data_IF_766658715365
#
_entry.id   IF_766658715365
#
_cell.length_a   1.000
_cell.length_b   1.000
_cell.length_c   1.000
_cell.angle_alpha   90.00
_cell.angle_beta   90.00
_cell.angle_gamma   90.00
#
_symmetry.space_group_name_H-M   'P 1'
#
loop_
_entity.id
_entity.type
_entity.pdbx_description
1 polymer ?
#
# COMPACT_ATOMS: atom_id res chain seq x y z
N UNK A 1 73.32 -92.38 14.94
CA UNK A 1 73.32 -90.98 14.78
C UNK A 1 72.26 -90.28 13.40
N UNK A 2 71.12 -89.52 13.62
CA UNK A 2 70.40 -89.36 14.97
C UNK A 2 69.18 -89.35 14.77
N UNK A 3 68.56 -89.27 15.70
CA UNK A 3 66.85 -89.49 15.99
C UNK A 3 66.18 -88.19 15.12
N UNK A 4 65.82 -87.61 14.18
CA UNK A 4 65.32 -86.36 14.05
C UNK A 4 63.93 -86.31 14.20
N UNK A 5 62.98 -85.99 15.50
CA UNK A 5 61.86 -85.71 15.55
C UNK A 5 61.43 -84.18 14.94
N UNK A 6 60.94 -84.28 13.87
CA UNK A 6 60.79 -82.53 13.73
C UNK A 6 59.16 -82.62 14.58
N UNK A 7 58.99 -82.44 15.28
CA UNK A 7 58.16 -81.48 16.03
C UNK A 7 56.85 -80.08 14.82
N UNK A 8 55.94 -80.58 15.01
CA UNK A 8 55.04 -79.81 13.75
C UNK A 8 55.21 -78.10 14.17
N UNK A 9 55.44 -77.48 13.80
CA UNK A 9 55.23 -75.88 13.70
C UNK A 9 53.58 -75.94 12.80
N UNK A 10 52.48 -76.05 13.16
CA UNK A 10 51.57 -75.15 13.22
C UNK A 10 51.39 -73.86 13.25
N UNK A 11 51.26 -73.23 11.79
CA UNK A 11 51.22 -71.83 11.37
C UNK A 11 50.21 -72.16 10.12
N UNK A 12 49.31 -72.51 10.14
CA UNK A 12 48.27 -72.75 8.95
C UNK A 12 47.41 -71.19 10.33
N UNK A 13 46.65 -70.85 9.49
CA UNK A 13 45.63 -69.71 9.66
C UNK A 13 45.72 -68.61 10.16
N UNK A 14 45.61 -67.92 9.60
CA UNK A 14 44.19 -66.75 9.39
C UNK A 14 44.46 -65.99 8.29
N UNK A 15 43.61 -65.98 7.27
CA UNK A 15 42.72 -65.27 6.10
C UNK A 15 41.48 -64.75 7.02
N UNK A 16 40.42 -65.16 8.02
CA UNK A 16 40.28 -64.59 8.69
C UNK A 16 39.91 -63.18 9.73
N UNK A 17 41.16 -62.82 9.49
CA UNK A 17 40.81 -61.49 10.75
C UNK A 17 41.07 -60.37 9.96
N UNK A 18 41.56 -60.24 8.27
CA UNK A 18 41.10 -59.06 7.87
C UNK A 18 39.78 -58.82 6.94
N UNK A 19 38.88 -59.73 7.03
CA UNK A 19 37.19 -59.88 6.76
C UNK A 19 36.82 -59.80 7.96
N UNK A 20 36.98 -59.66 9.72
CA UNK A 20 36.20 -59.61 10.54
C UNK A 20 36.31 -57.97 10.79
N UNK A 21 37.51 -57.58 10.89
CA UNK A 21 38.10 -56.14 11.26
C UNK A 21 36.95 -55.23 10.10
N UNK A 22 37.33 -55.59 8.79
CA UNK A 22 36.75 -55.09 7.49
C UNK A 22 34.59 -55.26 8.23
N UNK A 23 34.35 -56.22 8.39
CA UNK A 23 32.77 -56.25 8.61
C UNK A 23 32.45 -55.75 10.01
N UNK A 24 33.08 -55.55 10.80
CA UNK A 24 32.81 -54.41 12.02
C UNK A 24 33.30 -52.91 11.64
N UNK A 25 34.05 -52.53 10.46
CA UNK A 25 34.28 -51.06 9.80
C UNK A 25 32.87 -51.17 9.33
N UNK A 26 32.65 -51.42 8.14
CA UNK A 26 31.13 -51.36 7.67
C UNK A 26 30.21 -51.32 8.48
N UNK A 27 29.50 -52.03 9.43
CA UNK A 27 28.70 -52.15 10.50
C UNK A 27 28.79 -50.03 11.15
N UNK A 28 29.77 -50.16 12.10
CA UNK A 28 30.12 -48.87 12.57
C UNK A 28 29.67 -47.39 11.27
N UNK A 29 30.30 -47.46 9.75
CA UNK A 29 29.72 -46.85 8.92
C UNK A 29 27.91 -46.67 8.88
N UNK A 30 27.84 -47.65 8.73
CA UNK A 30 26.17 -48.14 8.16
C UNK A 30 25.42 -47.69 9.93
N UNK A 31 25.66 -47.65 11.21
CA UNK A 31 25.34 -47.14 11.94
C UNK A 31 25.06 -45.54 12.08
N UNK A 32 26.51 -44.77 12.07
CA UNK A 32 26.73 -43.93 11.64
C UNK A 32 25.87 -42.82 10.68
N UNK A 33 26.16 -43.67 9.75
CA UNK A 33 25.07 -42.80 8.52
C UNK A 33 23.29 -43.23 8.65
N UNK A 34 23.51 -44.33 9.51
CA UNK A 34 21.33 -44.69 10.18
C UNK A 34 21.24 -42.92 11.31
N UNK A 35 22.59 -42.68 11.94
CA UNK A 35 22.22 -42.01 12.68
C UNK A 35 22.37 -40.69 12.56
N UNK A 36 23.09 -40.39 11.40
CA UNK A 36 22.86 -39.02 10.30
C UNK A 36 21.79 -38.97 9.51
N UNK A 37 21.13 -39.91 9.03
CA UNK A 37 19.55 -40.00 8.63
C UNK A 37 18.96 -39.53 9.64
N UNK A 38 18.65 -40.13 10.96
CA UNK A 38 18.00 -39.93 11.58
C UNK A 38 17.95 -38.76 12.18
N UNK A 39 18.98 -38.08 12.45
CA UNK A 39 19.33 -36.39 12.75
C UNK A 39 18.52 -35.33 11.71
N UNK A 40 18.99 -35.84 10.37
CA UNK A 40 17.96 -35.15 9.29
C UNK A 40 16.73 -35.40 8.98
N UNK A 41 16.20 -35.79 9.34
CA UNK A 41 14.46 -36.44 9.60
C UNK A 41 14.11 -35.65 10.58
N UNK A 42 14.50 -35.54 11.91
CA UNK A 42 14.48 -34.85 12.93
C UNK A 42 14.28 -33.54 12.69
N UNK A 43 15.64 -33.08 11.94
CA UNK A 43 15.82 -31.59 11.62
C UNK A 43 14.59 -31.08 10.59
N UNK A 44 14.40 -31.99 9.59
CA UNK A 44 13.14 -31.60 8.59
C UNK A 44 12.01 -31.89 9.62
N UNK A 45 11.14 -32.57 10.48
CA UNK A 45 10.18 -32.44 11.11
C UNK A 45 9.93 -31.40 11.55
N UNK A 46 11.27 -30.81 12.34
CA UNK A 46 11.01 -29.59 13.46
C UNK A 46 10.84 -28.47 12.04
N UNK A 47 11.36 -28.28 11.07
CA UNK A 47 11.09 -27.28 10.20
C UNK A 47 9.88 -27.28 9.61
N UNK A 48 9.21 -28.75 9.16
CA UNK A 48 7.59 -28.67 8.42
C UNK A 48 6.80 -28.08 9.74
N UNK A 49 6.85 -28.53 10.75
CA UNK A 49 5.99 -27.80 12.05
C UNK A 49 6.69 -26.46 11.99
N UNK A 50 7.59 -25.76 12.09
CA UNK A 50 7.85 -24.45 12.14
C UNK A 50 7.06 -23.84 11.05
N UNK A 51 6.90 -24.26 9.67
CA UNK A 51 6.37 -23.42 8.57
C UNK A 51 5.30 -23.81 8.64
N UNK A 52 4.28 -24.85 9.29
CA UNK A 52 3.16 -25.04 9.79
C UNK A 52 2.05 -24.27 10.64
N UNK A 53 3.28 -23.97 11.83
CA UNK A 53 3.14 -22.62 12.86
C UNK A 53 2.71 -21.11 12.08
N UNK A 54 3.64 -20.71 11.29
CA UNK A 54 3.97 -20.18 10.59
C UNK A 54 2.52 -19.96 9.36
N UNK A 55 1.86 -20.78 8.81
CA UNK A 55 1.20 -20.64 7.66
C UNK A 55 -0.24 -20.35 8.53
N UNK A 56 -0.80 -20.96 9.50
CA UNK A 56 -1.87 -21.08 10.59
C UNK A 56 -1.69 -19.40 10.85
N UNK A 57 -0.38 -18.83 11.38
CA UNK A 57 -0.79 -17.37 11.61
C UNK A 57 -0.88 -16.36 10.40
N UNK A 58 -0.52 -16.85 9.30
CA UNK A 58 -0.53 -16.06 8.05
C UNK A 58 -2.20 -16.48 7.72
N UNK A 59 -2.92 -17.37 7.98
CA UNK A 59 -4.25 -17.64 8.01
C UNK A 59 -5.13 -16.45 9.17
N UNK A 60 -4.84 -16.51 10.08
CA UNK A 60 -5.20 -15.92 11.42
C UNK A 60 -5.17 -14.30 10.67
N UNK A 61 -3.76 -13.75 10.52
CA UNK A 61 -3.87 -12.41 9.81
C UNK A 61 -4.98 -12.28 8.90
N UNK A 62 -4.92 -13.19 7.77
CA UNK A 62 -6.03 -12.63 6.43
C UNK A 62 -7.16 -12.18 7.03
N UNK A 63 -7.77 -13.52 8.10
CA UNK A 63 -9.07 -13.43 8.50
C UNK A 63 -9.56 -12.18 9.09
N UNK A 64 -8.27 -11.39 10.17
CA UNK A 64 -8.72 -10.25 11.15
C UNK A 64 -8.53 -9.17 10.03
N UNK A 65 -7.85 -9.49 9.04
CA UNK A 65 -7.56 -8.35 7.89
C UNK A 65 -9.19 -8.20 7.42
N UNK A 66 -9.96 -9.75 6.64
CA UNK A 66 -11.13 -9.43 6.10
C UNK A 66 -11.97 -9.04 6.83
N UNK A 67 -11.73 -9.35 8.42
CA UNK A 67 -12.95 -8.67 9.15
C UNK A 67 -12.96 -7.40 9.29
N UNK A 68 -11.86 -6.89 9.67
CA UNK A 68 -11.67 -5.33 9.39
C UNK A 68 -12.32 -4.50 8.51
N UNK A 69 -11.74 -4.87 7.13
CA UNK A 69 -12.10 -4.42 5.75
C UNK A 69 -13.89 -4.77 5.68
N UNK A 70 -14.41 -5.97 6.09
CA UNK A 70 -15.46 -5.89 5.92
C UNK A 70 -16.65 -4.84 6.62
N UNK A 71 -16.14 -4.68 8.00
CA UNK A 71 -16.69 -3.80 8.95
C UNK A 71 -17.02 -2.72 8.46
N UNK A 72 -15.82 -1.76 7.93
CA UNK A 72 -15.09 -0.64 7.04
C UNK A 72 -15.93 -0.16 5.97
N UNK A 73 -15.87 -1.38 5.42
CA UNK A 73 -16.98 -1.18 4.01
C UNK A 73 -18.72 -0.89 4.54
N UNK A 74 -18.84 -1.97 5.93
CA UNK A 74 -20.57 -1.23 5.82
C UNK A 74 -20.88 -0.19 6.39
N UNK A 75 -19.65 0.67 7.46
CA UNK A 75 -19.96 1.99 7.70
C UNK A 75 -19.70 2.84 6.87
N UNK A 76 -19.16 2.78 5.85
CA UNK A 76 -18.85 3.67 4.96
C UNK A 76 -20.27 3.97 4.44
N UNK A 77 -20.70 2.38 3.68
CA UNK A 77 -21.93 2.65 2.84
C UNK A 77 -23.38 3.42 4.34
N UNK A 78 -23.36 2.93 5.30
CA UNK A 78 -24.00 3.23 6.36
C UNK A 78 -23.94 5.28 6.76
N UNK A 79 -22.85 5.42 6.25
CA UNK A 79 -22.01 7.09 5.82
C UNK A 79 -23.16 7.73 4.67
N UNK A 80 -22.72 6.89 3.53
CA UNK A 80 -23.25 7.43 2.44
C UNK A 80 -24.74 7.68 2.74
N UNK A 81 -25.64 6.71 2.83
CA UNK A 81 -27.23 6.60 3.14
C UNK A 81 -27.58 7.65 4.01
N UNK A 82 -26.67 7.93 5.13
CA UNK A 82 -27.08 9.00 6.03
C UNK A 82 -26.89 10.62 5.26
N UNK A 83 -25.80 10.42 4.28
CA UNK A 83 -25.51 11.80 3.29
C UNK A 83 -26.63 11.84 2.45
N UNK A 84 -26.58 11.12 1.85
CA UNK A 84 -27.90 11.02 0.70
C UNK A 84 -29.41 11.37 1.70
N UNK A 85 -29.53 10.68 2.45
CA UNK A 85 -31.14 11.29 3.10
C UNK A 85 -30.86 12.70 3.75
N UNK A 86 -29.73 13.25 4.12
CA UNK A 86 -29.26 14.62 4.47
C UNK A 86 -29.67 15.87 3.12
N UNK A 87 -28.91 14.90 2.44
CA UNK A 87 -28.81 16.17 0.63
C UNK A 87 -30.22 16.00 0.75
N UNK A 88 -30.79 15.21 0.60
CA UNK A 88 -32.48 15.68 0.10
C UNK A 88 -33.05 16.50 1.22
N UNK A 89 -33.03 16.46 2.50
CA UNK A 89 -33.57 17.63 3.39
C UNK A 89 -32.88 18.97 3.00
N UNK A 90 -31.85 19.14 2.07
CA UNK A 90 -31.25 20.51 1.59
C UNK A 90 -31.69 21.13 -0.16
N UNK A 91 -32.86 20.18 -0.12
CA UNK A 91 -33.17 20.67 -1.23
C UNK A 91 -34.10 21.50 -1.10
N UNK A 92 -34.40 22.79 -2.03
CA UNK A 92 -35.19 23.95 -1.68
C UNK A 92 -36.70 23.37 -2.06
N UNK A 93 -37.68 23.61 -1.14
CA UNK A 93 -39.12 23.81 -1.79
C UNK A 93 -39.43 24.15 -3.42
N UNK A 94 -40.64 23.29 -3.92
CA UNK A 94 -40.59 23.90 -5.51
C UNK A 94 -40.78 25.30 -5.26
N UNK A 95 -41.71 25.86 -4.22
CA UNK A 95 -42.04 27.68 -3.94
C UNK A 95 -40.50 28.07 -4.02
N UNK A 96 -39.83 27.51 -3.35
CA UNK A 96 -38.42 28.52 -2.72
C UNK A 96 -37.71 28.47 -3.68
N UNK A 97 -37.59 27.56 -5.22
CA UNK A 97 -36.90 27.49 -6.18
C UNK A 97 -37.20 28.18 -7.01
N UNK A 98 -39.06 28.19 -6.98
CA UNK A 98 -39.67 29.47 -7.80
C UNK A 98 -38.86 30.98 -7.77
N UNK A 99 -39.40 31.24 -6.30
CA UNK A 99 -39.08 32.24 -5.90
C UNK A 99 -37.85 32.87 -5.84
N UNK A 100 -36.66 31.85 -5.45
CA UNK A 100 -35.14 32.64 -6.42
C UNK A 100 -35.21 32.57 -7.68
N UNK A 101 -35.93 32.09 -8.08
CA UNK A 101 -35.72 32.05 -9.87
C UNK A 101 -36.62 33.11 -10.48
N UNK A 102 -37.69 33.90 -9.67
CA UNK A 102 -38.17 34.57 -10.05
C UNK A 102 -37.24 35.84 -9.13
N UNK A 103 -36.89 36.03 -8.18
CA UNK A 103 -36.02 36.84 -7.57
C UNK A 103 -34.97 37.21 -8.42
N UNK A 104 -34.06 35.98 -8.91
CA UNK A 104 -32.98 36.38 -9.83
C UNK A 104 -33.28 36.79 -11.48
N UNK A 105 -34.67 36.55 -11.88
CA UNK A 105 -34.65 37.71 -13.06
C UNK A 105 -35.27 39.12 -12.60
N UNK A 106 -35.81 39.28 -11.85
CA UNK A 106 -36.33 40.94 -11.01
C UNK A 106 -35.39 41.47 -10.57
N UNK A 107 -34.08 41.25 -10.34
CA UNK A 107 -32.27 41.85 -10.15
C UNK A 107 -32.02 42.08 -11.67
N UNK A 108 -32.23 43.50 -11.55
CA UNK A 108 -31.58 43.98 -12.36
C UNK A 108 -30.56 44.82 -11.95
N UNK A 109 -29.69 43.98 -12.32
CA UNK A 109 -27.75 44.20 -11.31
C UNK A 109 -27.82 45.71 -11.88
N UNK A 110 -28.05 46.07 -10.41
CA UNK A 110 -27.33 47.78 -10.12
C UNK A 110 -25.76 48.20 -10.20
N UNK A 111 -25.49 48.79 -10.88
CA UNK A 111 -24.18 48.70 -11.32
C UNK A 111 -22.82 48.59 -10.44
N UNK A 112 -23.55 48.96 -8.96
CA UNK A 112 -23.13 48.85 -7.70
C UNK A 112 -22.54 46.96 -7.68
N UNK A 113 -23.21 46.19 -7.97
CA UNK A 113 -22.88 44.44 -8.38
C UNK A 113 -22.27 44.33 -9.11
N UNK A 114 -22.08 45.00 -10.36
CA UNK A 114 -20.58 44.86 -11.70
C UNK A 114 -19.32 45.23 -10.69
N UNK A 115 -19.39 46.15 -10.40
CA UNK A 115 -18.16 46.92 -9.76
C UNK A 115 -17.71 46.22 -8.83
N UNK A 116 -18.74 45.41 -7.59
CA UNK A 116 -18.28 44.52 -6.73
C UNK A 116 -17.61 43.08 -7.09
N UNK A 117 -18.02 42.78 -8.43
CA UNK A 117 -17.96 40.91 -9.05
C UNK A 117 -16.27 41.51 -9.51
N UNK A 118 -15.98 42.92 -10.66
CA UNK A 118 -15.03 43.45 -11.10
C UNK A 118 -13.63 43.33 -9.47
N UNK A 119 -13.90 43.93 -8.83
CA UNK A 119 -13.45 44.10 -7.67
C UNK A 119 -12.86 42.88 -6.53
N UNK A 120 -14.01 41.90 -6.86
CA UNK A 120 -13.86 40.33 -6.52
C UNK A 120 -13.17 39.92 -7.15
N UNK A 121 -12.98 39.79 -8.31
CA UNK A 121 -12.26 38.99 -9.44
C UNK A 121 -10.79 39.43 -9.46
N UNK A 122 -10.49 40.99 -8.96
CA UNK A 122 -9.04 41.41 -9.37
C UNK A 122 -8.52 41.28 -7.70
N UNK A 123 -9.19 41.03 -6.41
CA UNK A 123 -8.83 40.53 -5.43
C UNK A 123 -8.31 39.18 -5.67
N UNK A 124 -8.93 38.24 -6.24
CA UNK A 124 -8.48 36.65 -6.37
C UNK A 124 -7.66 36.59 -7.36
N UNK A 125 -7.71 37.45 -8.26
CA UNK A 125 -6.47 37.49 -9.42
C UNK A 125 -5.69 37.80 -8.71
N UNK A 126 -4.62 38.63 -8.32
CA UNK A 126 -3.75 39.00 -7.38
C UNK A 126 -3.39 38.20 -5.97
N UNK A 127 -4.23 37.60 -5.48
CA UNK A 127 -3.67 36.78 -4.30
C UNK A 127 -3.13 35.28 -5.40
N UNK A 128 -4.15 35.19 -5.91
CA UNK A 128 -3.34 33.86 -7.33
C UNK A 128 -2.08 34.46 -7.41
N UNK A 129 -1.76 35.72 -8.21
CA UNK A 129 -0.28 36.35 -8.73
C UNK A 129 0.93 36.28 -7.36
N UNK A 130 -0.08 36.67 -6.34
CA UNK A 130 1.27 36.69 -5.21
C UNK A 130 1.44 35.29 -4.69
N UNK A 131 0.72 34.32 -4.41
CA UNK A 131 1.25 32.85 -4.65
C UNK A 131 2.16 32.27 -5.31
N UNK A 132 2.11 32.63 -6.73
CA UNK A 132 2.91 32.32 -7.48
C UNK A 132 4.15 33.01 -7.56
N UNK A 133 4.11 34.26 -6.98
CA UNK A 133 5.64 35.29 -6.82
C UNK A 133 6.42 34.51 -5.59
N UNK A 134 5.82 33.90 -4.64
CA UNK A 134 6.36 33.53 -3.19
C UNK A 134 6.60 32.13 -3.65
N UNK A 135 5.93 31.18 -4.19
CA UNK A 135 6.43 30.02 -4.96
C UNK A 135 7.78 30.47 -6.05
N UNK A 136 7.83 30.96 -6.77
CA UNK A 136 8.59 31.25 -7.95
C UNK A 136 10.28 31.55 -6.74
N UNK A 137 9.89 31.99 -5.34
CA UNK A 137 11.14 33.28 -4.84
C UNK A 137 11.22 31.74 -3.67
N UNK A 138 11.11 31.11 -3.92
CA UNK A 138 11.24 29.88 -2.41
C UNK A 138 12.27 28.96 -2.70
N UNK A 139 13.22 28.99 -2.97
CA UNK A 139 14.79 28.56 -2.81
C UNK A 139 14.45 26.93 -2.34
N UNK A 140 13.95 26.49 -1.42
CA UNK A 140 13.45 25.43 -0.60
C UNK A 140 12.68 24.76 -1.15
N UNK A 141 11.71 24.25 -2.11
CA UNK A 141 10.77 24.30 -2.90
C UNK A 141 11.59 23.50 -4.04
N UNK A 142 11.75 21.80 -3.75
CA UNK A 142 12.30 21.58 -5.12
C UNK A 142 11.76 21.54 -6.04
N UNK A 143 12.11 21.12 -7.35
CA UNK A 143 11.54 21.50 -8.65
C UNK A 143 10.28 20.55 -9.39
N UNK A 144 10.29 19.40 -8.97
CA UNK A 144 9.01 18.68 -8.95
C UNK A 144 8.05 19.59 -8.43
N UNK A 145 8.07 19.78 -6.84
CA UNK A 145 7.02 20.26 -6.19
C UNK A 145 6.63 21.71 -7.21
N UNK A 146 7.73 22.60 -7.57
CA UNK A 146 7.43 23.90 -7.71
C UNK A 146 6.82 23.81 -9.54
N UNK A 147 7.10 22.53 -10.08
CA UNK A 147 6.01 22.82 -11.58
C UNK A 147 4.97 22.20 -11.00
N UNK A 148 4.18 21.47 -10.11
CA UNK A 148 3.03 20.83 -9.40
C UNK A 148 2.48 22.25 -8.88
N UNK A 149 3.34 23.03 -8.18
CA UNK A 149 2.56 24.08 -7.48
C UNK A 149 2.32 25.55 -8.56
N UNK A 150 3.04 25.24 -9.66
CA UNK A 150 2.82 26.38 -10.79
C UNK A 150 1.78 25.80 -11.98
N UNK A 151 1.96 24.90 -12.14
CA UNK A 151 0.84 24.03 -12.95
C UNK A 151 -0.47 24.28 -11.83
N UNK A 152 -0.78 24.14 -10.59
CA UNK A 152 -1.86 24.28 -10.35
C UNK A 152 -2.46 25.76 -10.15
N UNK A 153 -1.52 26.90 -10.12
CA UNK A 153 -2.48 28.09 -10.23
C UNK A 153 -2.75 28.17 -11.13
N UNK A 154 -1.60 27.89 -12.52
CA UNK A 154 -2.35 28.14 -13.71
C UNK A 154 -3.44 27.84 -14.25
N UNK A 155 -3.48 26.55 -13.56
CA UNK A 155 -5.05 26.27 -13.61
C UNK A 155 -6.17 27.02 -13.10
N UNK A 156 -5.86 27.43 -11.36
CA UNK A 156 -6.84 28.40 -11.11
C UNK A 156 -6.91 29.96 -11.81
N UNK A 157 -5.97 30.20 -12.35
CA UNK A 157 -5.87 31.40 -12.74
C UNK A 157 -6.56 31.61 -13.86
N UNK A 158 -6.56 30.03 -15.14
CA UNK A 158 -7.28 30.03 -16.25
C UNK A 158 -8.70 29.94 -15.60
N UNK A 159 -9.87 28.99 -14.38
CA UNK A 159 -10.43 28.63 -13.79
C UNK A 159 -11.04 30.67 -13.83
N UNK A 160 -10.48 31.09 -12.98
CA UNK A 160 -10.64 32.37 -12.56
C UNK A 160 -11.57 32.83 -13.90
N UNK A 161 -10.66 32.98 -15.20
CA UNK A 161 -10.89 34.08 -16.35
C UNK A 161 -12.23 33.43 -16.98
N UNK A 162 -12.14 31.84 -17.19
CA UNK A 162 -13.04 31.11 -17.33
C UNK A 162 -14.33 31.09 -17.01
N UNK A 163 -14.90 31.28 -15.60
CA UNK A 163 -16.16 31.65 -14.67
C UNK A 163 -16.36 32.42 -14.33
N UNK A 164 -15.28 33.86 -14.70
CA UNK A 164 -15.79 35.51 -15.14
C UNK A 164 -14.85 35.86 -15.90
N UNK A 165 -15.47 35.76 -17.21
CA UNK A 165 -15.11 36.69 -18.51
C UNK A 165 -15.25 38.06 -18.37
N UNK A 166 -14.45 38.64 -18.66
CA UNK A 166 -14.32 40.27 -18.87
C UNK A 166 -15.27 40.65 -19.12
N UNK A 167 -15.50 40.34 -20.67
CA UNK A 167 -16.74 40.82 -21.66
C UNK A 167 -18.05 40.57 -21.03
N UNK A 168 -18.15 38.78 -20.57
CA UNK A 168 -19.78 38.69 -19.92
C UNK A 168 -19.80 39.42 -18.57
N UNK A 169 -19.15 39.73 -17.44
CA UNK A 169 -18.85 40.98 -16.77
C UNK A 169 -19.26 42.79 -17.24
N UNK A 170 -18.62 42.76 -18.04
CA UNK A 170 -18.81 43.97 -18.92
C UNK A 170 -20.25 44.07 -19.51
N UNK A 171 -20.78 43.21 -20.10
CA UNK A 171 -22.17 43.20 -20.53
C UNK A 171 -23.51 42.98 -19.54
N UNK A 172 -23.18 43.23 -17.89
CA UNK A 172 -24.10 42.97 -17.12
C UNK A 172 -24.09 44.35 -16.76
N UNK A 173 -23.51 45.99 -17.64
CA UNK A 173 -23.55 46.93 -17.23
C UNK A 173 -24.86 48.00 -17.75
N UNK A 174 -25.07 46.79 -18.98
CA UNK A 174 -26.14 47.57 -20.10
C UNK A 174 -27.38 46.55 -19.55
#
# INVERSE_FOLDING_TARGET
MSDDTSYENDNDVSDGKNSYNELLKNRDNIINKGNSISNDIHSFKEKIKSTEYKLLSHHDTVDILKTHTNKKYSDISTLLQKYEKEKEKFKLSNKDEQDFNTDKKTVTIKSSSVEELKSKKNSLTEKVKTHMREINNDELIGQDIHKMLKNALDKEMSGINNKFPDDSINKLKT
#
